data_IF_139372531340
#
_entry.id   IF_139372531340
#
_cell.length_a   1.000
_cell.length_b   1.000
_cell.length_c   1.000
_cell.angle_alpha   90.00
_cell.angle_beta   90.00
_cell.angle_gamma   90.00
#
_symmetry.space_group_name_H-M   'P 1'
#
loop_
_entity.id
_entity.type
_entity.pdbx_description
1 polymer ?
#
# COMPACT_ATOMS: atom_id res chain seq x y z
N UNK A 1 18.59 -25.07 17.67
CA UNK A 1 17.86 -24.57 18.58
C UNK A 1 17.35 -23.81 18.48
N UNK A 2 15.57 -24.17 18.27
CA UNK A 2 14.59 -22.78 17.97
C UNK A 2 13.99 -22.11 18.91
N UNK A 3 13.85 -20.94 18.89
CA UNK A 3 14.15 -20.07 20.07
C UNK A 3 12.71 -19.98 19.91
N UNK A 4 11.81 -20.44 21.08
CA UNK A 4 10.59 -19.52 21.13
C UNK A 4 10.14 -18.40 21.58
N UNK A 5 9.71 -17.78 20.68
CA UNK A 5 9.22 -16.30 20.85
C UNK A 5 7.60 -16.29 21.39
N UNK A 6 7.56 -15.90 22.49
CA UNK A 6 6.02 -16.43 23.46
C UNK A 6 5.57 -14.98 22.40
N UNK A 7 3.92 -15.72 22.14
CA UNK A 7 2.63 -14.45 21.45
C UNK A 7 2.97 -13.39 21.87
N UNK A 8 3.10 -12.40 21.29
CA UNK A 8 3.29 -11.11 21.46
C UNK A 8 1.78 -10.28 21.74
N UNK A 9 1.52 -9.95 22.81
CA UNK A 9 0.35 -8.90 23.50
C UNK A 9 -0.83 -8.75 21.96
N UNK A 10 -2.11 -9.28 22.11
CA UNK A 10 -2.76 -8.63 20.65
C UNK A 10 -2.42 -6.89 20.46
N UNK A 11 -1.70 -6.83 19.00
CA UNK A 11 -0.89 -5.43 18.88
C UNK A 11 -2.43 -4.13 19.09
N UNK A 12 -3.53 -4.49 19.08
CA UNK A 12 -4.95 -3.83 18.58
C UNK A 12 -5.01 -3.09 19.63
N UNK A 13 -5.02 -3.16 21.10
CA UNK A 13 -5.68 -2.24 22.16
C UNK A 13 -4.27 -1.29 21.86
N UNK A 14 -3.02 -1.51 21.95
CA UNK A 14 -2.28 -0.69 21.89
C UNK A 14 -2.18 0.16 20.95
N UNK A 15 -2.30 0.18 19.53
CA UNK A 15 -2.42 0.38 18.36
C UNK A 15 -3.98 1.91 18.69
N UNK A 16 -4.82 1.23 19.00
CA UNK A 16 -5.94 2.08 19.40
C UNK A 16 -5.71 3.13 20.36
N UNK A 17 -5.13 2.99 21.65
CA UNK A 17 -4.49 3.86 22.18
C UNK A 17 -3.72 4.86 21.78
N UNK A 18 -2.96 4.72 21.00
CA UNK A 18 -1.89 5.44 20.31
C UNK A 18 -2.20 6.57 18.91
N UNK A 19 -3.78 6.12 18.33
CA UNK A 19 -4.37 6.71 17.30
C UNK A 19 -5.25 7.67 18.12
N UNK A 20 -5.90 6.91 19.24
CA UNK A 20 -7.04 8.26 20.08
C UNK A 20 -5.74 9.15 20.58
N UNK A 21 -4.38 9.46 21.50
CA UNK A 21 -3.85 9.92 21.63
C UNK A 21 -3.00 10.77 20.94
N UNK A 22 -2.69 10.53 19.37
CA UNK A 22 -2.50 11.48 18.27
C UNK A 22 -3.50 12.04 17.90
N UNK A 23 -4.68 11.41 17.48
CA UNK A 23 -6.00 11.91 17.34
C UNK A 23 -6.07 13.42 18.02
N UNK A 24 -5.86 13.38 19.81
CA UNK A 24 -6.05 14.05 20.69
C UNK A 24 -4.96 15.79 20.60
N UNK A 25 -3.84 15.37 19.82
CA UNK A 25 -2.72 15.83 20.48
C UNK A 25 -2.99 16.79 18.96
N UNK A 26 -3.33 16.54 17.98
CA UNK A 26 -2.72 16.74 16.59
C UNK A 26 -3.87 16.64 15.51
N UNK A 27 -5.01 16.38 16.02
CA UNK A 27 -5.73 15.97 15.00
C UNK A 27 -5.68 15.02 14.05
N UNK A 28 -7.51 14.47 13.79
CA UNK A 28 -7.72 13.39 12.69
C UNK A 28 -6.89 13.53 11.32
N UNK A 29 -7.18 14.45 11.11
CA UNK A 29 -6.37 14.54 9.75
C UNK A 29 -4.88 14.78 9.66
N UNK A 30 -4.13 14.69 10.86
CA UNK A 30 -2.57 14.66 10.53
C UNK A 30 -2.23 13.50 11.17
N UNK A 31 -3.04 13.26 12.08
CA UNK A 31 -2.77 11.35 12.20
C UNK A 31 -2.78 10.62 11.37
N UNK A 32 -3.59 10.64 10.36
CA UNK A 32 -4.11 10.16 9.32
C UNK A 32 -3.07 9.50 8.33
N UNK A 33 -2.42 11.38 7.90
CA UNK A 33 -1.12 11.38 7.17
C UNK A 33 -0.03 10.67 8.00
N UNK A 34 0.43 10.51 9.04
CA UNK A 34 1.29 10.15 9.96
C UNK A 34 0.85 8.57 9.70
N UNK A 35 0.28 8.41 9.98
CA UNK A 35 -0.27 6.89 10.04
C UNK A 35 -0.13 6.21 8.88
N UNK A 36 -0.55 7.10 7.32
CA UNK A 36 -0.08 6.44 5.98
C UNK A 36 1.53 6.12 6.08
N UNK A 37 2.42 7.93 6.19
CA UNK A 37 3.15 7.47 5.88
C UNK A 37 4.17 6.56 6.59
N UNK A 38 3.86 6.25 7.79
CA UNK A 38 4.56 5.26 8.47
C UNK A 38 4.34 3.86 9.08
N UNK A 39 3.05 3.56 8.56
CA UNK A 39 2.33 2.23 8.56
C UNK A 39 2.24 1.39 7.14
N UNK A 40 1.60 2.71 6.30
CA UNK A 40 2.00 2.56 4.67
C UNK A 40 3.10 2.04 4.39
N UNK A 41 3.46 1.10 3.85
CA UNK A 41 4.94 0.46 3.61
C UNK A 41 5.06 1.44 2.07
N UNK A 42 6.09 2.06 2.00
CA UNK A 42 5.96 2.68 0.69
C UNK A 42 5.86 1.48 -0.39
N UNK A 43 4.91 1.22 -0.67
CA UNK A 43 4.80 0.08 -1.84
C UNK A 43 5.23 0.18 -3.03
N UNK A 44 6.56 -0.55 -2.79
CA UNK A 44 7.65 -0.58 -4.14
C UNK A 44 6.71 -1.02 -5.67
N UNK A 45 6.93 0.44 -5.89
CA UNK A 45 6.09 0.35 -6.90
C UNK A 45 6.85 -0.25 -8.09
N UNK A 46 8.15 -0.15 -8.32
CA UNK A 46 9.57 -0.72 -9.49
C UNK A 46 9.11 -2.57 -8.94
N UNK A 47 8.95 -3.19 -7.44
CA UNK A 47 8.92 -4.10 -7.46
C UNK A 47 7.48 -4.82 -7.67
N UNK A 48 5.94 -3.96 -7.65
CA UNK A 48 5.07 -4.38 -8.37
C UNK A 48 4.79 -4.47 -9.76
N UNK A 49 5.13 -3.49 -10.66
CA UNK A 49 5.71 -3.00 -11.54
C UNK A 49 6.03 -3.95 -12.24
N UNK A 50 7.69 -4.32 -11.84
CA UNK A 50 8.11 -5.85 -12.32
C UNK A 50 7.49 -6.77 -12.49
N UNK A 51 6.75 -7.00 -11.24
CA UNK A 51 5.88 -8.27 -11.15
C UNK A 51 4.69 -8.60 -12.37
N UNK A 52 4.27 -7.59 -12.35
CA UNK A 52 3.07 -7.42 -13.08
C UNK A 52 3.20 -6.77 -14.54
N UNK A 53 4.33 -6.88 -15.36
CA UNK A 53 4.69 -6.47 -16.04
C UNK A 53 6.42 -7.41 -16.84
N UNK A 54 6.70 -8.10 -15.79
CA UNK A 54 7.96 -8.42 -16.08
C UNK A 54 7.93 -9.61 -17.59
N UNK A 55 6.94 -10.29 -17.86
CA UNK A 55 6.66 -10.75 -18.81
C UNK A 55 6.40 -9.64 -20.32
N UNK A 56 6.23 -8.62 -19.95
CA UNK A 56 5.77 -8.04 -21.43
C UNK A 56 6.82 -6.93 -22.04
N UNK A 57 6.54 -6.62 -23.12
CA UNK A 57 7.66 -6.10 -23.96
C UNK A 57 7.21 -4.24 -23.93
N UNK A 58 7.94 -3.93 -24.27
CA UNK A 58 7.07 -2.42 -24.69
C UNK A 58 6.23 -2.39 -25.54
N UNK A 59 6.34 -3.24 -26.35
CA UNK A 59 5.31 -3.19 -28.01
C UNK A 59 4.13 -3.71 -27.27
N UNK A 60 3.88 -4.93 -26.71
CA UNK A 60 2.64 -5.58 -26.10
C UNK A 60 2.20 -4.51 -25.24
N UNK A 61 2.78 -4.04 -24.25
CA UNK A 61 1.84 -2.77 -23.60
C UNK A 61 1.17 -1.54 -24.14
N UNK A 62 2.25 -1.65 -25.71
CA UNK A 62 1.55 -0.38 -26.29
C UNK A 62 0.24 -0.56 -26.75
N UNK A 63 -0.12 -1.88 -27.62
CA UNK A 63 -0.72 -2.70 -27.89
C UNK A 63 -2.43 -3.00 -27.09
N UNK A 64 -1.85 -3.07 -25.74
CA UNK A 64 -2.83 -3.51 -24.80
C UNK A 64 -3.63 -1.30 -24.76
N UNK A 65 -2.91 -1.19 -24.72
CA UNK A 65 -3.32 0.56 -24.37
C UNK A 65 -4.28 0.73 -25.60
N UNK A 66 -3.98 1.05 -26.75
CA UNK A 66 -4.29 0.97 -28.16
C UNK A 66 -5.97 0.31 -28.38
N UNK A 67 -5.30 -1.18 -27.44
CA UNK A 67 -6.97 -1.69 -27.48
C UNK A 67 -7.98 -0.93 -26.70
N UNK A 68 -7.43 -0.96 -25.39
CA UNK A 68 -8.30 -0.75 -24.17
C UNK A 68 -8.68 1.07 -24.92
N UNK A 69 -7.98 2.25 -25.51
CA UNK A 69 -8.27 3.21 -25.42
C UNK A 69 -9.79 3.08 -27.08
N UNK A 70 -9.83 1.87 -27.76
CA UNK A 70 -10.40 1.79 -28.97
C UNK A 70 -11.74 1.20 -28.61
N UNK A 71 -11.98 0.17 -27.13
CA UNK A 71 -12.87 -0.32 -26.58
C UNK A 71 -13.61 1.39 -25.53
N UNK A 72 -13.02 1.89 -25.38
CA UNK A 72 -13.46 3.16 -23.97
C UNK A 72 -13.83 4.59 -24.63
N UNK A 73 -13.51 4.49 -26.13
CA UNK A 73 -13.52 5.94 -26.81
C UNK A 73 -14.71 5.32 -28.02
N UNK A 74 -15.18 4.45 -28.21
CA UNK A 74 -16.88 4.17 -28.59
C UNK A 74 -17.26 5.13 -28.55
N UNK A 75 -17.85 6.27 -29.19
CA UNK A 75 -19.04 7.21 -28.62
C UNK A 75 -20.05 6.70 -28.49
#
# INVERSE_FOLDING_TARGET
MSLYFPNLPQNTELQREAIEILSKQMGIAKTAIFMSNTFWQPTDYLEIKDRLFADETVASLYEKVILWREQTQKP
#
